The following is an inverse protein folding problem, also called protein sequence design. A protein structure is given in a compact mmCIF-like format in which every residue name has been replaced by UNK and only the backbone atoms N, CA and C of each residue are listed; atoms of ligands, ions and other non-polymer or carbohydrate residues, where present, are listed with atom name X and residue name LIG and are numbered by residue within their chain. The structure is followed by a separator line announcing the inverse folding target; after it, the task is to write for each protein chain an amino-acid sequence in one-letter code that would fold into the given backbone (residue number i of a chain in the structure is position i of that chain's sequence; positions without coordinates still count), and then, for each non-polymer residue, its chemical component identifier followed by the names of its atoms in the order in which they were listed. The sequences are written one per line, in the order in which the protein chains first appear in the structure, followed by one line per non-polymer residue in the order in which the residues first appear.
data_IF_853239841781
#
_entry.id   IF_853239841781
#
_cell.length_a   1.000
_cell.length_b   1.000
_cell.length_c   1.000
_cell.angle_alpha   90.00
_cell.angle_beta   90.00
_cell.angle_gamma   90.00
#
_symmetry.space_group_name_H-M   'P 1'
#
loop_
_entity.id
_entity.type
_entity.pdbx_description
1 polymer ?
#
# COMPACT_ATOMS: atom_id res chain seq x y z
N UNK A 1 29.41 -22.17 -103.70
CA UNK A 1 29.99 -23.42 -104.35
C UNK A 1 30.93 -23.57 -103.46
N UNK A 2 31.12 -24.97 -103.46
CA UNK A 2 31.76 -26.28 -102.21
C UNK A 2 33.68 -25.58 -102.64
N UNK A 3 34.62 -25.94 -102.36
CA UNK A 3 34.92 -27.16 -101.73
C UNK A 3 36.41 -27.02 -100.85
N UNK A 4 37.57 -27.96 -100.24
CA UNK A 4 39.10 -27.72 -100.12
C UNK A 4 39.43 -27.68 -98.99
N UNK A 5 39.44 -28.47 -98.00
CA UNK A 5 40.31 -29.28 -97.40
C UNK A 5 41.55 -28.90 -97.12
N UNK A 6 41.99 -29.56 -95.80
CA UNK A 6 43.76 -29.35 -95.85
C UNK A 6 43.77 -30.09 -93.93
N UNK A 7 44.08 -31.19 -93.91
CA UNK A 7 44.75 -32.09 -92.88
C UNK A 7 44.37 -32.05 -91.26
N UNK A 8 44.35 -32.97 -90.46
CA UNK A 8 44.12 -33.75 -89.28
C UNK A 8 46.04 -33.40 -89.41
N UNK A 9 46.00 -33.68 -88.04
CA UNK A 9 47.04 -34.42 -87.19
C UNK A 9 47.10 -33.76 -85.20
N UNK A 10 46.17 -34.78 -84.67
CA UNK A 10 46.45 -35.28 -83.20
C UNK A 10 46.75 -34.48 -82.03
N UNK A 11 45.88 -34.36 -80.96
CA UNK A 11 45.92 -34.09 -79.63
C UNK A 11 46.72 -35.35 -79.09
N UNK A 12 47.54 -34.63 -78.85
CA UNK A 12 48.35 -35.16 -77.32
C UNK A 12 47.59 -34.05 -75.97
N UNK A 13 47.51 -35.32 -74.92
CA UNK A 13 46.59 -34.49 -73.43
C UNK A 13 47.53 -33.83 -73.08
N UNK A 14 47.24 -32.44 -73.07
CA UNK A 14 47.99 -31.27 -72.46
C UNK A 14 46.59 -31.22 -70.96
N UNK A 15 47.85 -32.16 -69.58
CA UNK A 15 47.00 -31.63 -68.55
C UNK A 15 46.86 -30.37 -67.91
N UNK A 16 45.67 -30.32 -68.20
CA UNK A 16 44.97 -28.31 -67.57
C UNK A 16 45.34 -28.63 -66.55
N UNK A 17 46.95 -28.55 -65.51
CA UNK A 17 46.51 -27.80 -64.31
C UNK A 17 45.30 -26.63 -64.18
N UNK A 18 44.25 -27.12 -63.28
CA UNK A 18 43.71 -25.65 -63.17
C UNK A 18 44.64 -25.27 -61.68
N UNK A 19 44.33 -23.51 -62.41
CA UNK A 19 44.76 -22.61 -61.59
C UNK A 19 44.65 -23.09 -59.94
N UNK A 20 45.55 -22.85 -59.27
CA UNK A 20 45.37 -23.01 -57.44
C UNK A 20 43.81 -21.94 -57.18
N UNK A 21 42.91 -22.50 -56.98
CA UNK A 21 42.09 -20.88 -56.31
C UNK A 21 43.06 -20.57 -55.00
N UNK A 22 43.28 -19.77 -55.07
CA UNK A 22 43.85 -18.75 -54.16
C UNK A 22 42.91 -19.08 -52.94
N UNK A 23 43.54 -19.44 -51.73
CA UNK A 23 43.17 -19.91 -50.34
C UNK A 23 42.61 -19.19 -50.24
N UNK A 24 41.50 -18.19 -49.85
CA UNK A 24 40.60 -17.33 -49.28
C UNK A 24 41.09 -17.59 -47.53
N UNK A 25 42.26 -17.33 -46.72
CA UNK A 25 42.74 -16.91 -45.49
C UNK A 25 41.67 -16.37 -44.78
N UNK A 26 40.39 -17.09 -44.15
CA UNK A 26 39.42 -16.56 -43.30
C UNK A 26 40.25 -14.80 -42.66
N UNK A 27 39.80 -14.01 -42.52
CA UNK A 27 39.88 -12.56 -42.13
C UNK A 27 40.19 -13.34 -40.52
N UNK A 28 41.96 -13.31 -40.58
CA UNK A 28 41.61 -13.09 -38.93
C UNK A 28 41.18 -12.00 -38.29
N UNK A 29 40.16 -12.34 -37.63
CA UNK A 29 38.79 -11.65 -36.77
C UNK A 29 39.55 -10.54 -35.80
N UNK A 30 40.64 -8.90 -36.33
CA UNK A 30 41.39 -8.98 -35.31
C UNK A 30 40.77 -8.38 -33.77
N UNK A 31 40.80 -7.64 -33.07
CA UNK A 31 40.50 -7.49 -31.61
C UNK A 31 39.83 -6.52 -32.27
N UNK A 32 38.56 -6.13 -31.81
CA UNK A 32 38.05 -4.46 -32.37
C UNK A 32 38.93 -3.37 -31.35
N UNK A 33 39.61 -2.44 -31.20
CA UNK A 33 40.37 -2.01 -30.07
C UNK A 33 39.28 -0.44 -29.58
N UNK A 34 37.89 -0.34 -29.83
CA UNK A 34 36.85 0.07 -29.28
C UNK A 34 36.63 0.19 -27.88
N UNK A 35 37.40 0.75 -26.69
CA UNK A 35 36.64 1.09 -25.36
C UNK A 35 35.26 1.32 -24.91
N UNK A 36 34.64 2.17 -25.81
CA UNK A 36 33.01 2.16 -26.04
C UNK A 36 32.54 1.49 -25.76
N UNK A 37 32.19 0.65 -26.75
CA UNK A 37 31.55 -0.52 -26.93
C UNK A 37 32.10 -1.54 -25.75
N UNK A 38 33.25 -2.06 -25.59
CA UNK A 38 33.56 -2.75 -24.24
C UNK A 38 32.79 -2.20 -23.58
N UNK A 39 32.78 -0.90 -22.64
CA UNK A 39 32.56 -0.46 -21.30
C UNK A 39 31.24 -0.39 -21.04
N UNK A 40 30.51 -0.20 -22.51
CA UNK A 40 28.93 0.10 -22.70
C UNK A 40 28.77 -2.01 -22.47
N UNK A 41 29.40 -2.66 -23.37
CA UNK A 41 29.10 -4.30 -22.55
C UNK A 41 29.14 -4.36 -21.07
N UNK A 42 30.20 -4.52 -21.34
CA UNK A 42 30.39 -4.23 -19.12
C UNK A 42 29.07 -3.93 -18.13
N UNK A 43 28.79 -2.29 -18.71
CA UNK A 43 27.18 -1.96 -17.98
C UNK A 43 26.01 -3.11 -18.40
N UNK A 44 26.10 -3.82 -19.47
CA UNK A 44 24.71 -4.54 -19.80
C UNK A 44 24.45 -5.99 -18.90
N UNK A 45 26.38 -6.70 -18.40
CA UNK A 45 26.97 -7.65 -18.09
C UNK A 45 26.84 -6.91 -16.46
N UNK A 46 26.84 -5.97 -16.20
CA UNK A 46 26.43 -5.69 -14.93
C UNK A 46 25.28 -5.88 -14.30
N UNK A 47 24.23 -5.08 -15.41
CA UNK A 47 22.93 -5.28 -15.59
C UNK A 47 21.79 -6.40 -15.49
N UNK A 48 22.77 -7.29 -16.38
CA UNK A 48 22.36 -8.86 -16.10
C UNK A 48 22.57 -9.49 -15.07
N UNK A 49 24.23 -9.87 -14.36
CA UNK A 49 24.20 -9.80 -13.27
C UNK A 49 23.37 -9.64 -11.72
N UNK A 50 22.72 -8.49 -11.54
CA UNK A 50 21.80 -7.52 -10.46
C UNK A 50 20.60 -8.31 -11.02
N UNK A 51 19.93 -8.71 -12.53
CA UNK A 51 18.54 -9.49 -12.33
C UNK A 51 18.84 -10.77 -12.06
N UNK A 52 19.77 -11.29 -12.40
CA UNK A 52 20.18 -13.09 -12.03
C UNK A 52 20.25 -12.74 -10.73
N UNK A 53 20.66 -12.18 -9.91
CA UNK A 53 21.33 -12.54 -8.27
C UNK A 53 20.92 -10.99 -7.80
N UNK A 54 19.81 -10.46 -7.49
CA UNK A 54 19.42 -9.39 -7.07
C UNK A 54 20.22 -9.39 -5.28
N UNK A 55 20.78 -8.18 -4.70
CA UNK A 55 21.33 -7.91 -3.57
C UNK A 55 20.32 -8.14 -2.36
N UNK A 56 20.28 -8.29 -1.45
CA UNK A 56 19.38 -7.78 -0.51
C UNK A 56 19.30 -6.39 -0.27
N UNK A 57 17.89 -6.56 -0.20
CA UNK A 57 17.70 -4.70 0.28
C UNK A 57 18.47 -4.00 1.22
N UNK A 58 19.43 -3.40 0.88
CA UNK A 58 20.25 -2.38 2.00
C UNK A 58 19.48 -1.15 2.31
N UNK A 59 19.36 -0.58 3.62
CA UNK A 59 18.79 0.27 3.95
C UNK A 59 19.22 2.05 2.63
N UNK A 60 18.20 2.49 2.81
CA UNK A 60 18.31 4.10 2.58
C UNK A 60 19.46 4.72 2.99
N UNK A 61 19.58 4.68 4.46
CA UNK A 61 20.62 5.64 5.06
C UNK A 61 21.98 4.73 4.81
N UNK A 62 22.45 4.05 4.56
CA UNK A 62 23.61 3.25 3.75
C UNK A 62 23.93 3.59 2.79
N UNK A 63 23.07 4.03 1.88
CA UNK A 63 23.44 4.30 0.83
C UNK A 63 24.23 5.96 0.33
N UNK A 64 24.71 5.77 -0.37
CA UNK A 64 25.45 7.52 -0.50
C UNK A 64 24.32 8.75 -0.80
N UNK A 65 24.85 9.64 -0.49
CA UNK A 65 23.65 10.86 -0.50
C UNK A 65 22.91 11.09 0.01
N UNK A 66 22.94 10.57 1.38
CA UNK A 66 22.27 10.59 2.46
C UNK A 66 22.25 11.20 3.78
N UNK A 67 21.52 12.54 4.07
CA UNK A 67 21.51 13.65 5.12
C UNK A 67 20.06 13.44 6.11
N UNK A 68 20.41 12.69 7.41
CA UNK A 68 19.53 12.75 7.62
C UNK A 68 18.36 13.94 8.32
N UNK A 69 19.34 15.03 8.49
CA UNK A 69 18.71 16.42 8.93
C UNK A 69 17.69 16.86 8.26
N UNK A 70 18.04 16.72 6.73
CA UNK A 70 17.40 17.32 5.94
C UNK A 70 16.56 16.43 5.35
N UNK A 71 16.70 15.18 5.41
CA UNK A 71 15.44 14.42 5.27
C UNK A 71 14.32 14.68 6.17
N UNK A 72 14.53 14.60 7.75
CA UNK A 72 13.74 14.97 8.59
C UNK A 72 13.12 16.51 8.35
N UNK A 73 14.02 17.64 7.80
CA UNK A 73 12.94 18.55 7.84
C UNK A 73 12.55 18.49 6.49
N UNK A 74 12.85 17.65 5.73
CA UNK A 74 12.23 17.97 4.33
C UNK A 74 10.79 16.92 4.42
N UNK A 75 10.49 16.60 5.56
CA UNK A 75 9.31 15.39 6.07
C UNK A 75 7.75 15.93 6.26
N UNK A 76 8.34 17.48 7.15
CA UNK A 76 7.15 18.33 7.31
C UNK A 76 6.42 19.34 6.19
N UNK A 77 7.02 20.01 5.61
CA UNK A 77 7.05 20.72 4.26
C UNK A 77 6.49 19.76 3.16
N UNK A 78 6.82 18.56 3.15
CA UNK A 78 6.20 17.49 1.99
C UNK A 78 4.86 17.22 2.32
N UNK A 79 4.54 17.13 3.99
CA UNK A 79 3.11 17.01 3.88
C UNK A 79 2.39 18.55 4.65
N UNK A 80 2.51 19.41 4.49
CA UNK A 80 2.57 20.71 4.57
C UNK A 80 1.82 20.88 6.11
N UNK A 81 3.00 20.05 6.82
CA UNK A 81 2.67 20.21 8.65
C UNK A 81 4.27 20.56 8.96
N UNK A 82 3.75 21.31 10.17
CA UNK A 82 4.51 21.95 10.96
C UNK A 82 4.70 20.92 12.24
N UNK A 83 6.00 19.98 12.52
CA UNK A 83 6.75 19.76 12.97
C UNK A 83 7.67 20.17 13.95
N UNK A 84 7.80 19.85 15.06
CA UNK A 84 9.02 20.16 16.07
C UNK A 84 9.91 18.91 15.78
N UNK A 85 11.36 19.97 15.38
CA UNK A 85 12.29 18.68 14.83
C UNK A 85 12.91 17.69 15.43
N UNK A 86 12.72 17.98 17.07
CA UNK A 86 13.42 17.17 18.05
C UNK A 86 12.20 16.10 19.09
N UNK A 87 10.99 16.15 18.90
CA UNK A 87 10.27 15.38 18.58
C UNK A 87 9.77 14.60 17.85
N UNK A 88 9.69 14.83 16.35
CA UNK A 88 9.99 14.35 15.07
C UNK A 88 11.38 13.05 15.43
N UNK A 89 12.76 13.57 15.06
CA UNK A 89 13.60 12.93 15.41
C UNK A 89 13.32 11.59 16.59
N UNK A 90 12.74 11.86 17.55
CA UNK A 90 12.41 10.74 19.11
C UNK A 90 11.35 10.43 18.00
N UNK A 91 10.54 10.32 17.27
CA UNK A 91 9.70 9.14 16.85
C UNK A 91 10.22 8.51 15.89
N UNK A 92 11.19 8.75 14.96
CA UNK A 92 11.72 7.63 14.46
C UNK A 92 12.68 6.40 15.05
N UNK A 93 12.78 7.07 16.53
CA UNK A 93 13.97 6.16 17.08
C UNK A 93 12.59 5.11 18.12
N UNK A 94 13.61 3.85 17.74
CA UNK A 94 12.73 2.12 17.97
C UNK A 94 13.77 2.01 18.75
N UNK A 95 12.91 1.49 20.40
CA UNK A 95 14.26 0.59 21.41
C UNK A 95 14.68 -0.43 20.54
N UNK A 96 14.30 -0.82 19.63
CA UNK A 96 14.98 -2.02 18.98
C UNK A 96 16.40 -1.46 18.44
N UNK A 97 16.33 -0.28 17.71
CA UNK A 97 18.08 0.14 17.26
C UNK A 97 18.70 1.00 18.34
N UNK A 98 18.19 1.55 19.45
CA UNK A 98 19.00 1.98 20.93
C UNK A 98 19.69 0.55 21.21
N UNK A 99 18.77 -0.59 21.67
CA UNK A 99 19.23 -1.98 22.31
C UNK A 99 20.83 -2.18 21.37
N UNK A 100 20.17 -2.16 19.38
CA UNK A 100 21.22 -3.08 18.79
C UNK A 100 22.49 -1.92 18.43
N UNK A 101 22.61 -0.80 19.05
CA UNK A 101 23.60 0.50 18.93
C UNK A 101 24.02 0.12 20.42
N UNK A 102 23.92 -0.10 21.44
CA UNK A 102 24.30 -0.18 22.68
C UNK A 102 24.74 -1.52 22.53
N UNK A 103 24.53 -3.08 22.00
CA UNK A 103 25.44 -3.75 21.63
C UNK A 103 26.63 -3.69 20.89
N UNK A 104 26.54 -3.28 19.80
CA UNK A 104 27.52 -2.63 18.64
C UNK A 104 28.54 -1.63 19.99
N UNK A 105 28.27 -0.78 20.92
CA UNK A 105 29.43 -0.17 21.42
C UNK A 105 29.83 -0.86 22.42
N UNK A 106 29.20 -1.98 22.75
CA UNK A 106 29.70 -2.87 23.81
C UNK A 106 30.82 -3.87 23.39
N UNK A 107 30.44 -4.44 22.44
CA UNK A 107 31.31 -5.27 21.19
C UNK A 107 32.79 -4.53 20.91
N UNK A 108 32.49 -3.08 20.89
CA UNK A 108 33.83 -2.50 20.32
C UNK A 108 34.64 -1.76 21.90
N UNK A 109 34.27 -2.30 23.32
CA UNK A 109 35.17 -1.89 23.99
C UNK A 109 34.59 -0.28 24.49
N UNK A 110 33.48 0.25 24.29
CA UNK A 110 33.62 1.65 24.48
C UNK A 110 32.66 2.02 25.93
N UNK A 111 32.87 1.99 26.92
CA UNK A 111 32.19 2.21 28.04
C UNK A 111 31.20 3.30 27.78
N UNK A 112 29.95 2.72 28.75
CA UNK A 112 28.83 3.12 28.80
C UNK A 112 28.42 4.45 29.03
N UNK A 113 29.66 4.84 30.41
CA UNK A 113 29.30 6.18 31.08
C UNK A 113 30.36 7.30 30.58
N UNK A 114 31.42 6.75 29.74
CA UNK A 114 31.73 7.93 28.76
C UNK A 114 31.00 9.06 28.01
N UNK A 115 30.16 7.91 27.08
CA UNK A 115 29.22 8.73 26.40
C UNK A 115 27.41 8.26 26.49
N UNK A 116 27.34 8.73 27.41
CA UNK A 116 25.46 8.10 27.51
C UNK A 116 24.35 8.29 26.47
N UNK A 117 23.71 7.41 25.50
CA UNK A 117 23.11 8.04 24.51
C UNK A 117 21.72 8.26 25.44
N UNK A 118 21.80 9.69 25.07
CA UNK A 118 20.61 10.53 25.30
C UNK A 118 19.71 10.52 24.50
N UNK A 119 19.23 9.45 23.80
CA UNK A 119 17.78 9.03 23.37
C UNK A 119 17.17 8.57 23.97
N UNK A 120 15.18 9.10 23.46
CA UNK A 120 14.20 8.52 23.88
C UNK A 120 13.59 7.19 23.25
N UNK A 121 12.84 6.25 23.64
CA UNK A 121 12.33 5.58 23.00
C UNK A 121 10.70 6.44 22.36
N UNK A 122 10.43 5.97 21.13
CA UNK A 122 8.86 6.36 20.88
C UNK A 122 7.40 6.02 21.42
N UNK A 123 7.75 5.01 22.40
CA UNK A 123 6.56 4.46 23.22
C UNK A 123 5.88 5.10 23.31
N UNK A 124 6.25 6.42 24.36
CA UNK A 124 4.80 7.33 25.23
C UNK A 124 4.49 8.02 23.81
N UNK A 125 4.65 8.30 22.91
CA UNK A 125 4.77 9.11 21.77
C UNK A 125 3.67 7.94 20.56
N UNK A 126 4.00 6.61 20.68
CA UNK A 126 3.45 5.72 19.37
C UNK A 126 1.75 5.30 20.39
N UNK A 127 2.07 5.28 21.93
CA UNK A 127 0.38 5.04 22.75
C UNK A 127 -0.16 6.43 22.78
N UNK A 128 -0.05 7.51 22.58
CA UNK A 128 -0.50 8.82 22.04
C UNK A 128 -0.98 9.22 21.17
N UNK A 129 -0.22 8.67 20.03
CA UNK A 129 -0.83 8.48 18.89
C UNK A 129 -1.94 7.40 17.92
N UNK A 130 -1.63 6.39 18.44
CA UNK A 130 -2.54 5.19 18.69
C UNK A 130 -3.72 5.72 19.17
N UNK A 131 -3.83 6.12 20.60
CA UNK A 131 -5.13 6.72 21.54
C UNK A 131 -5.93 7.52 20.76
N UNK A 132 -5.25 8.54 20.57
CA UNK A 132 -5.94 9.30 20.05
C UNK A 132 -5.94 9.65 18.26
N UNK A 133 -5.27 8.73 17.39
CA UNK A 133 -5.82 7.99 16.31
C UNK A 133 -7.61 7.26 16.33
N UNK A 134 -7.28 6.61 17.34
CA UNK A 134 -8.76 5.49 17.51
C UNK A 134 -9.60 6.16 17.89
N UNK A 135 -9.57 7.40 18.91
CA UNK A 135 -10.51 8.11 19.32
C UNK A 135 -11.49 9.13 18.18
N UNK A 136 -9.85 9.83 17.16
CA UNK A 136 -10.81 10.48 16.42
C UNK A 136 -11.24 10.09 14.94
N UNK A 137 -10.78 8.30 14.78
CA UNK A 137 -11.82 7.64 13.73
C UNK A 137 -12.90 7.38 14.16
N UNK A 138 -13.36 6.88 15.71
CA UNK A 138 -14.49 6.49 16.51
C UNK A 138 -15.29 7.63 15.87
N UNK A 139 -14.95 8.64 16.08
CA UNK A 139 -16.02 10.34 16.09
C UNK A 139 -16.38 10.47 14.76
N UNK A 140 -15.16 10.20 14.19
CA UNK A 140 -15.41 10.71 12.01
C UNK A 140 -16.91 9.51 11.84
N UNK A 141 -16.29 8.30 12.00
CA UNK A 141 -17.15 7.21 11.74
C UNK A 141 -18.77 7.46 12.65
N UNK A 142 -18.59 7.60 13.74
CA UNK A 142 -20.45 7.94 14.28
C UNK A 142 -20.96 9.16 13.63
N UNK A 143 -19.91 10.32 13.37
CA UNK A 143 -20.91 11.42 13.16
C UNK A 143 -21.06 11.01 11.75
N UNK A 144 -20.11 10.31 10.72
CA UNK A 144 -20.64 9.88 9.19
C UNK A 144 -21.71 8.79 9.14
N UNK A 145 -21.88 7.68 10.38
CA UNK A 145 -22.45 6.53 10.03
C UNK A 145 -23.14 6.72 11.31
N UNK A 146 -24.24 7.16 11.67
CA UNK A 146 -25.11 7.07 12.71
C UNK A 146 -25.81 6.14 13.02
N UNK A 147 -26.57 5.45 12.41
CA UNK A 147 -27.19 4.39 12.11
C UNK A 147 -26.36 2.71 12.29
N UNK A 148 -25.13 3.29 12.22
CA UNK A 148 -23.49 2.32 12.61
C UNK A 148 -23.60 1.41 13.62
N UNK A 149 -23.65 -0.23 13.80
CA UNK A 149 -23.88 -0.84 15.17
C UNK A 149 -22.36 -0.68 15.50
N UNK A 150 -22.21 -0.46 16.86
CA UNK A 150 -20.44 -0.32 17.38
C UNK A 150 -19.36 -1.01 17.54
N UNK A 151 -19.68 -2.23 17.31
CA UNK A 151 -19.05 -3.50 16.67
C UNK A 151 -18.57 -3.05 15.04
N UNK A 152 -18.94 -2.87 14.32
CA UNK A 152 -19.06 -1.81 12.95
C UNK A 152 -18.08 -0.97 13.15
N UNK A 153 -18.42 -0.04 13.67
CA UNK A 153 -17.42 1.25 13.90
C UNK A 153 -16.04 0.58 14.66
N UNK A 154 -15.92 -0.04 15.05
CA UNK A 154 -14.73 -1.44 16.04
C UNK A 154 -13.70 -1.49 14.92
N UNK A 155 -14.57 -2.14 14.37
CA UNK A 155 -14.36 -3.67 13.19
C UNK A 155 -13.34 -2.36 11.98
N UNK A 156 -14.11 -0.87 11.82
CA UNK A 156 -13.54 0.07 10.88
C UNK A 156 -12.20 0.15 11.28
N UNK A 157 -12.21 1.05 12.32
CA UNK A 157 -11.23 1.32 13.20
C UNK A 157 -9.86 0.46 13.47
N UNK A 158 -10.44 -0.46 13.51
CA UNK A 158 -9.20 -1.79 14.03
C UNK A 158 -9.06 -2.03 12.38
N UNK A 159 -9.28 -1.69 11.72
CA UNK A 159 -8.94 -2.09 9.78
C UNK A 159 -8.01 -0.80 9.94
N UNK A 160 -8.47 -0.03 9.55
CA UNK A 160 -7.98 1.74 9.57
C UNK A 160 -6.47 1.90 10.39
N UNK A 161 -6.46 1.20 11.63
CA UNK A 161 -5.24 1.11 12.26
C UNK A 161 -4.41 -0.09 12.43
N UNK A 162 -4.94 -1.20 11.55
CA UNK A 162 -4.30 -2.12 11.25
C UNK A 162 -2.74 -2.40 10.46
N UNK A 163 -2.09 -3.04 11.11
CA UNK A 163 -0.77 -3.33 10.40
C UNK A 163 -0.64 -3.11 8.84
N UNK A 164 -1.51 -3.50 8.31
CA UNK A 164 -1.45 -3.46 6.63
C UNK A 164 -1.49 -1.90 5.81
N UNK A 165 -2.78 -1.05 6.20
CA UNK A 165 -3.21 0.07 6.19
C UNK A 165 -1.92 0.79 6.84
N UNK A 166 -1.71 0.89 7.86
CA UNK A 166 -0.71 1.57 8.12
C UNK A 166 0.72 1.34 7.38
N UNK A 167 1.14 0.34 7.49
CA UNK A 167 1.94 0.14 6.98
C UNK A 167 2.44 0.30 5.44
N UNK A 168 1.37 0.46 4.55
CA UNK A 168 0.70 0.38 3.23
C UNK A 168 1.46 2.12 3.02
N UNK A 169 0.47 2.76 3.87
CA UNK A 169 0.68 4.41 4.23
C UNK A 169 2.16 5.43 4.16
N UNK A 170 2.48 4.68 5.60
CA UNK A 170 3.99 4.69 6.29
C UNK A 170 5.20 3.93 5.19
N UNK A 171 5.26 3.24 4.02
CA UNK A 171 5.93 3.16 2.93
C UNK A 171 5.32 4.28 1.94
N UNK A 172 4.41 4.95 1.56
CA UNK A 172 4.56 5.39 0.64
C UNK A 172 4.88 7.18 1.11
N UNK A 173 4.74 7.14 2.64
CA UNK A 173 5.33 9.07 2.69
C UNK A 173 6.82 8.82 3.14
N UNK A 174 7.43 7.29 2.80
CA UNK A 174 8.69 7.32 3.07
C UNK A 174 9.04 6.99 4.77
N UNK A 175 8.25 6.91 5.54
CA UNK A 175 8.30 6.74 6.51
C UNK A 175 9.61 6.01 7.23
N UNK A 176 9.37 4.51 6.45
CA UNK A 176 10.27 3.11 6.63
C UNK A 176 11.43 3.99 6.33
N UNK A 177 11.87 4.88 5.38
CA UNK A 177 13.13 4.77 4.87
C UNK A 177 13.69 6.01 6.33
N UNK A 178 13.45 6.64 6.79
CA UNK A 178 13.59 7.72 8.42
C UNK A 178 13.21 6.39 9.31
N UNK A 179 12.93 5.53 9.53
CA UNK A 179 12.98 5.11 10.75
C UNK A 179 14.22 3.78 10.96
N UNK A 180 14.84 4.54 12.64
CA UNK A 180 15.80 3.76 13.09
C UNK A 180 15.53 2.96 13.64
N UNK A 181 15.31 1.56 13.53
CA UNK A 181 15.24 -0.04 13.23
C UNK A 181 16.59 -0.59 13.33
N UNK A 182 16.84 -1.48 14.05
CA UNK A 182 17.73 -2.74 14.41
C UNK A 182 17.85 -3.93 12.83
N UNK A 183 16.40 -4.11 12.35
CA UNK A 183 16.70 -5.05 11.06
C UNK A 183 16.05 -4.18 10.05
N UNK A 184 16.29 -4.33 8.93
CA UNK A 184 16.15 -4.22 7.51
C UNK A 184 15.82 -5.52 7.09
N UNK A 185 14.47 -5.41 5.78
CA UNK A 185 13.05 -4.44 5.65
C UNK A 185 12.78 -4.29 7.49
N UNK A 186 12.21 -3.25 7.69
CA UNK A 186 11.62 -2.53 8.62
C UNK A 186 10.42 -3.88 8.81
N UNK A 187 10.35 -4.28 10.33
CA UNK A 187 9.34 -5.54 10.85
C UNK A 187 7.97 -4.67 10.53
N UNK A 188 6.91 -5.01 10.19
CA UNK A 188 5.03 -4.35 10.09
C UNK A 188 5.03 -3.72 11.88
N UNK A 189 5.01 -4.49 12.67
CA UNK A 189 4.61 -3.84 14.34
C UNK A 189 5.38 -2.47 14.51
N UNK A 190 6.84 -2.88 14.28
CA UNK A 190 7.96 -1.53 14.18
C UNK A 190 7.47 -0.50 13.45
N UNK A 191 7.41 -0.36 11.99
CA UNK A 191 6.76 0.73 11.12
C UNK A 191 5.22 0.68 11.66
N UNK A 192 4.61 0.43 11.96
CA UNK A 192 3.27 1.08 12.59
C UNK A 192 3.44 1.76 13.80
N UNK A 193 4.41 1.24 15.25
CA UNK A 193 4.43 2.38 15.90
C UNK A 193 5.20 3.27 15.79
N UNK A 194 6.08 3.63 14.62
CA UNK A 194 6.81 4.31 14.17
C UNK A 194 5.84 5.30 13.60
N UNK A 195 4.94 4.87 12.53
CA UNK A 195 3.46 6.14 12.06
C UNK A 195 2.83 6.05 13.51
N UNK A 196 2.79 5.65 14.42
CA UNK A 196 1.50 6.71 15.70
C UNK A 196 2.83 7.49 16.15
N UNK A 197 3.81 7.28 16.40
CA UNK A 197 4.90 7.81 17.46
C UNK A 197 4.90 9.35 16.24
N UNK A 198 4.82 8.95 15.28
CA UNK A 198 4.90 10.35 14.07
C UNK A 198 3.40 11.20 14.27
N UNK A 199 2.61 10.45 14.58
CA UNK A 199 0.98 11.08 14.68
C UNK A 199 0.92 11.84 16.26
N UNK A 200 1.51 11.33 17.18
CA UNK A 200 1.81 11.60 18.78
C UNK A 200 2.60 13.24 18.50
N UNK A 201 3.76 12.58 18.02
CA UNK A 201 4.40 13.87 17.61
C UNK A 201 3.97 14.98 16.66
N UNK A 202 2.89 14.85 15.91
CA UNK A 202 2.29 16.01 15.34
C UNK A 202 1.29 16.42 16.07
N UNK A 203 0.67 15.58 17.25
CA UNK A 203 0.19 16.18 18.38
C UNK A 203 0.48 16.86 19.18
N UNK A 204 1.53 16.82 19.49
CA UNK A 204 2.23 17.22 20.71
C UNK A 204 2.63 18.91 19.82
N UNK A 205 2.65 18.84 18.30
CA UNK A 205 3.56 20.38 18.04
C UNK A 205 2.42 20.91 17.57
N UNK A 206 1.57 20.16 16.80
CA UNK A 206 0.60 21.25 15.90
C UNK A 206 -0.85 21.56 16.60
N UNK A 207 -0.97 20.50 17.52
CA UNK A 207 -2.27 20.19 18.25
C UNK A 207 -3.56 19.20 17.66
N UNK A 208 -4.77 19.02 18.26
CA UNK A 208 -5.62 18.22 17.85
C UNK A 208 -6.53 18.44 16.25
N UNK A 209 -6.88 19.17 16.07
CA UNK A 209 -7.72 19.70 14.84
C UNK A 209 -6.78 19.77 13.71
N UNK A 210 -5.26 19.78 13.85
CA UNK A 210 -4.44 20.10 12.85
C UNK A 210 -4.20 17.96 12.12
N UNK A 211 -3.84 17.33 13.64
CA UNK A 211 -3.84 15.59 13.63
C UNK A 211 -4.98 15.23 12.89
N UNK A 212 -6.29 15.89 13.33
CA UNK A 212 -7.35 15.15 13.15
C UNK A 212 -7.79 15.54 11.45
N UNK A 213 -7.29 16.89 11.10
CA UNK A 213 -7.06 16.31 9.83
C UNK A 213 -6.28 15.78 8.53
N UNK A 214 -5.23 15.41 9.59
CA UNK A 214 -3.79 14.32 8.76
C UNK A 214 -4.67 13.34 8.61
N UNK A 215 -5.23 12.32 9.78
CA UNK A 215 -5.65 10.64 9.84
C UNK A 215 -6.97 10.68 9.03
N UNK A 216 -7.60 12.41 8.52
CA UNK A 216 -8.80 12.22 7.75
C UNK A 216 -7.80 11.98 6.34
N UNK A 217 -7.11 12.52 6.06
CA UNK A 217 -6.67 13.06 4.82
C UNK A 217 -5.64 11.49 4.50
N UNK A 218 -5.15 10.56 5.58
CA UNK A 218 -4.46 9.78 5.01
C UNK A 218 -4.71 8.38 5.37
N UNK A 219 -5.81 8.46 6.35
CA UNK A 219 -5.99 6.79 6.70
C UNK A 219 -7.72 6.98 6.48
N UNK A 220 -8.51 7.72 6.38
CA UNK A 220 -9.82 7.82 6.10
C UNK A 220 -9.90 7.00 4.27
N UNK A 221 -9.21 8.09 3.88
CA UNK A 221 -8.50 7.54 1.92
C UNK A 221 -8.60 6.14 1.71
N UNK A 222 -7.93 5.31 2.91
CA UNK A 222 -7.93 3.68 2.41
C UNK A 222 -9.19 2.91 2.74
N UNK A 223 -10.17 3.96 2.62
CA UNK A 223 -11.73 2.67 2.92
C UNK A 223 -12.53 3.47 1.72
N UNK A 224 -11.80 4.20 1.33
CA UNK A 224 -12.60 5.02 -0.57
C UNK A 224 -12.37 3.43 -1.66
N UNK A 225 -13.71 3.32 -2.52
CA UNK A 225 -13.73 2.01 -2.82
C UNK A 225 -13.86 0.40 -2.25
N UNK A 226 -13.22 0.43 -0.85
CA UNK A 226 -13.87 -0.65 -0.47
C UNK A 226 -15.17 -0.76 0.19
N UNK A 227 -15.75 -1.91 0.44
CA UNK A 227 -16.91 -2.34 0.92
C UNK A 227 -17.00 -2.44 2.42
N UNK A 228 -18.04 -2.48 3.05
CA UNK A 228 -18.15 -2.20 4.57
C UNK A 228 -17.79 -3.96 5.13
N UNK A 229 -18.68 -5.15 4.53
CA UNK A 229 -18.27 -6.24 5.19
C UNK A 229 -16.86 -7.15 4.12
N UNK A 230 -15.96 -6.16 3.57
CA UNK A 230 -14.80 -6.88 2.97
C UNK A 230 -13.82 -6.47 4.33
N UNK A 231 -14.39 -4.90 5.16
CA UNK A 231 -13.62 -5.20 6.42
C UNK A 231 -13.99 -5.82 7.40
N UNK A 232 -15.67 -5.16 7.63
CA UNK A 232 -16.10 -6.18 8.60
C UNK A 232 -16.96 -7.82 8.55
N UNK A 233 -15.86 -8.72 8.86
CA UNK A 233 -16.28 -10.14 8.03
C UNK A 233 -17.60 -10.67 9.15
N UNK A 234 -18.41 -10.74 9.03
CA UNK A 234 -19.62 -10.53 9.29
C UNK A 234 -20.10 -12.55 8.93
N UNK A 235 -20.16 -13.33 10.54
CA UNK A 235 -20.47 -14.48 9.73
C UNK A 235 -21.89 -14.55 9.65
N UNK A 236 -22.72 -14.35 9.66
CA UNK A 236 -24.34 -14.42 9.75
C UNK A 236 -25.25 -13.25 9.85
N UNK A 237 -24.88 -12.54 8.15
CA UNK A 237 -25.21 -11.74 8.04
C UNK A 237 -27.28 -11.31 8.01
N UNK A 238 -27.75 -12.38 8.24
CA UNK A 238 -29.66 -12.40 8.71
C UNK A 238 -30.03 -12.78 9.54
N UNK A 239 -28.83 -13.19 10.60
CA UNK A 239 -28.86 -13.31 12.23
C UNK A 239 -28.94 -11.78 12.37
N UNK A 240 -28.15 -11.21 12.07
CA UNK A 240 -27.82 -9.64 12.80
C UNK A 240 -28.99 -9.02 11.79
N UNK A 241 -29.35 -8.74 10.79
CA UNK A 241 -30.31 -8.30 9.83
C UNK A 241 -31.70 -8.40 10.50
N UNK A 242 -32.07 -9.65 10.86
CA UNK A 242 -33.25 -9.66 12.26
C UNK A 242 -32.86 -9.32 13.55
N UNK A 243 -31.88 -9.15 13.71
CA UNK A 243 -31.77 -8.66 15.32
C UNK A 243 -31.83 -6.47 15.35
N UNK A 244 -31.28 -6.45 13.99
CA UNK A 244 -31.95 -4.87 13.29
C UNK A 244 -32.63 -4.59 13.06
N UNK A 245 -33.69 -5.35 12.30
CA UNK A 245 -35.07 -5.36 12.21
C UNK A 245 -36.00 -5.13 13.51
N UNK A 246 -35.69 -6.48 14.37
CA UNK A 246 -36.14 -6.01 16.01
C UNK A 246 -35.91 -5.13 16.89
N UNK A 247 -34.32 -4.42 16.75
CA UNK A 247 -34.61 -3.07 17.16
C UNK A 247 -34.98 -1.91 16.84
N UNK A 248 -35.42 -1.97 15.83
CA UNK A 248 -36.19 -0.79 14.81
C UNK A 248 -37.86 -1.29 14.74
N UNK A 249 -38.77 -2.07 15.54
CA UNK A 249 -39.78 -2.67 15.48
C UNK A 249 -40.52 -3.01 13.92
N UNK A 250 -39.51 -3.51 12.85
CA UNK A 250 -39.73 -3.46 11.83
C UNK A 250 -39.91 -5.99 11.97
N UNK A 251 -41.09 -5.80 11.22
CA UNK A 251 -41.19 -7.43 11.20
C UNK A 251 -40.70 -8.36 10.25
N UNK A 252 -40.31 -9.41 11.05
CA UNK A 252 -39.62 -10.31 10.29
C UNK A 252 -39.09 -10.51 8.61
N UNK A 253 -37.77 -10.14 8.24
CA UNK A 253 -37.57 -10.91 6.82
C UNK A 253 -38.33 -11.71 6.40
N UNK A 254 -39.14 -11.53 5.18
CA UNK A 254 -39.53 -13.31 4.13
C UNK A 254 -38.58 -13.22 3.27
N UNK A 255 -37.80 -14.14 2.80
CA UNK A 255 -36.79 -14.30 1.65
C UNK A 255 -38.14 -14.95 0.79
N UNK A 256 -38.01 -14.51 -0.89
CA UNK A 256 -38.58 -15.08 -1.87
C UNK A 256 -37.82 -14.93 -3.26
N UNK A 257 -37.98 -16.05 -4.15
CA UNK A 257 -37.48 -15.94 -5.16
C UNK A 257 -37.58 -14.80 -6.33
N UNK A 258 -37.08 -13.80 -6.68
CA UNK A 258 -37.76 -12.96 -7.77
C UNK A 258 -37.35 -13.37 -9.23
N UNK A 259 -35.99 -13.48 -9.55
CA UNK A 259 -35.82 -14.01 -10.94
C UNK A 259 -34.71 -15.07 -10.49
N UNK A 260 -34.74 -16.68 -11.58
CA UNK A 260 -33.39 -17.07 -11.40
C UNK A 260 -33.30 -17.50 -12.96
N UNK A 261 -31.93 -17.92 -12.96
CA UNK A 261 -32.20 -18.12 -14.87
C UNK A 261 -30.79 -19.26 -14.97
N UNK A 262 -31.15 -20.10 -15.40
CA UNK A 262 -30.02 -21.72 -15.67
C UNK A 262 -30.11 -22.53 -14.92
N UNK A 263 -31.20 -22.86 -13.95
CA UNK A 263 -31.46 -23.31 -12.73
C UNK A 263 -30.67 -25.00 -12.62
N UNK A 264 -30.57 -25.35 -13.71
CA UNK A 264 -29.85 -26.92 -14.18
C UNK A 264 -28.95 -26.66 -14.89
N UNK A 265 -28.64 -25.58 -14.74
CA UNK A 265 -26.88 -25.33 -15.10
C UNK A 265 -25.35 -25.44 -14.35
N UNK A 266 -24.28 -25.81 -14.66
CA UNK A 266 -23.66 -25.41 -14.31
C UNK A 266 -23.23 -23.85 -13.42
N UNK A 267 -23.75 -22.63 -13.78
CA UNK A 267 -23.79 -21.81 -13.52
C UNK A 267 -25.05 -20.72 -13.66
N UNK A 268 -25.62 -21.24 -12.82
CA UNK A 268 -26.76 -21.14 -12.30
C UNK A 268 -26.91 -19.56 -11.62
N UNK A 269 -28.35 -18.60 -12.05
CA UNK A 269 -28.09 -17.39 -11.19
C UNK A 269 -29.60 -17.12 -10.39
N UNK A 270 -29.36 -16.89 -9.71
CA UNK A 270 -30.16 -16.76 -8.33
C UNK A 270 -30.64 -15.37 -8.16
N UNK A 271 -31.83 -15.06 -8.05
CA UNK A 271 -31.89 -13.39 -7.30
C UNK A 271 -33.06 -13.28 -6.01
N UNK A 272 -32.34 -13.25 -5.32
CA UNK A 272 -33.61 -13.38 -3.76
C UNK A 272 -33.49 -12.18 -3.30
N UNK A 273 -34.97 -11.94 -2.93
CA UNK A 273 -35.58 -10.56 -2.46
C UNK A 273 -35.78 -10.42 -0.94
N UNK A 274 -35.52 -9.99 0.02
CA UNK A 274 -36.18 -9.61 1.46
C UNK A 274 -37.46 -9.01 1.16
N UNK A 275 -38.12 -9.32 2.15
CA UNK A 275 -39.89 -8.39 1.99
C UNK A 275 -40.12 -8.63 3.69
N UNK A 276 -40.78 -7.01 4.12
CA UNK A 276 -40.99 -7.54 5.05
C UNK A 276 -42.47 -6.59 4.94
N UNK A 277 -43.60 -6.71 5.64
CA UNK A 277 -44.77 -6.34 5.19
C UNK A 277 -44.85 -6.52 3.83
N UNK A 278 -44.67 -7.27 2.71
CA UNK A 278 -44.98 -7.43 1.36
C UNK A 278 -44.24 -6.32 1.14
N UNK A 279 -43.53 -5.41 1.69
CA UNK A 279 -42.38 -4.43 1.02
C UNK A 279 -40.76 -5.00 0.69
N UNK A 280 -40.73 -4.58 -0.72
CA UNK A 280 -39.01 -4.97 -1.18
C UNK A 280 -38.30 -4.05 -0.14
N UNK A 281 -37.48 -4.47 0.77
CA UNK A 281 -36.44 -3.99 1.36
C UNK A 281 -34.72 -4.12 0.44
N UNK A 282 -34.71 -5.45 0.24
CA UNK A 282 -33.40 -5.17 -0.70
C UNK A 282 -33.27 -6.59 -1.50
N UNK A 283 -32.55 -6.68 -2.45
CA UNK A 283 -32.27 -8.08 -3.40
C UNK A 283 -30.84 -8.20 -3.30
N UNK A 284 -30.81 -9.83 -3.41
CA UNK A 284 -29.23 -10.12 -3.99
C UNK A 284 -29.22 -10.94 -4.98
N UNK A 285 -28.00 -10.80 -5.67
CA UNK A 285 -28.18 -12.13 -7.08
C UNK A 285 -27.03 -13.18 -5.97
N UNK A 286 -27.06 -14.50 -6.13
CA UNK A 286 -26.10 -15.37 -5.92
C UNK A 286 -26.21 -16.96 -6.93
N UNK A 287 -24.75 -17.29 -6.72
CA UNK A 287 -24.60 -18.88 -7.55
C UNK A 287 -25.76 -19.73 -6.73
N UNK A 288 -26.05 -19.48 -5.52
CA UNK A 288 -26.92 -20.94 -5.28
C UNK A 288 -27.79 -19.31 -4.15
N UNK A 289 -29.49 -20.29 -3.81
CA UNK A 289 -30.37 -19.66 -3.23
C UNK A 289 -29.87 -18.80 -1.85
N UNK A 290 -29.04 -20.30 -1.18
CA UNK A 290 -28.20 -19.72 0.23
C UNK A 290 -27.68 -18.39 -0.16
N UNK A 291 -26.86 -18.37 -1.03
CA UNK A 291 -25.82 -17.36 -1.15
C UNK A 291 -26.04 -16.11 -1.96
N UNK A 292 -27.44 -16.21 -2.15
CA UNK A 292 -28.50 -14.73 -2.80
C UNK A 292 -29.09 -14.67 -1.56
N UNK A 293 -29.78 -15.11 -1.23
CA UNK A 293 -29.96 -14.74 0.44
C UNK A 293 -28.98 -14.22 1.39
N UNK A 294 -28.14 -14.18 1.91
CA UNK A 294 -26.80 -13.96 2.29
C UNK A 294 -26.36 -12.56 1.83
N UNK A 295 -26.18 -12.69 0.40
CA UNK A 295 -26.37 -11.29 -0.22
C UNK A 295 -27.28 -9.91 -0.18
N UNK A 296 -28.33 -10.96 -0.33
CA UNK A 296 -29.67 -9.90 -0.09
C UNK A 296 -29.53 -9.62 1.30
N UNK A 297 -29.43 -10.12 2.20
CA UNK A 297 -29.01 -9.89 3.77
C UNK A 297 -28.24 -8.73 3.91
N UNK A 298 -26.87 -8.32 3.46
CA UNK A 298 -26.09 -8.21 3.44
C UNK A 298 -26.14 -6.56 2.78
N UNK A 299 -26.87 -6.50 0.91
CA UNK A 299 -27.27 -5.48 0.69
C UNK A 299 -28.39 -4.65 1.84
N UNK A 300 -29.31 -5.47 2.25
CA UNK A 300 -30.43 -5.16 3.35
C UNK A 300 -29.53 -3.96 4.36
N UNK A 301 -28.73 -4.88 4.89
CA UNK A 301 -27.58 -4.14 6.27
C UNK A 301 -27.15 -2.97 5.71
N UNK A 302 -26.14 -2.43 4.72
CA UNK A 302 -25.83 -1.78 3.92
C UNK A 302 -26.77 -0.31 3.75
N UNK A 303 -27.99 -0.54 3.46
CA UNK A 303 -28.73 0.39 3.35
C UNK A 303 -29.12 0.87 4.78
N UNK A 304 -29.23 0.06 5.85
CA UNK A 304 -29.88 -0.10 7.17
C UNK A 304 -28.64 1.24 8.20
N UNK A 305 -27.63 0.96 7.56
CA UNK A 305 -26.57 1.62 7.61
C UNK A 305 -25.95 2.90 7.36
N UNK A 306 -26.69 2.78 5.84
CA UNK A 306 -26.15 4.06 5.32
C UNK A 306 -25.01 3.71 4.84
N UNK A 307 -24.31 2.78 4.46
CA UNK A 307 -23.07 2.79 3.66
C UNK A 307 -23.50 1.82 2.40
N UNK A 308 -24.33 2.72 1.76
CA UNK A 308 -24.63 2.27 0.32
C UNK A 308 -23.80 2.51 -0.79
N UNK A 309 -22.93 2.17 -2.18
CA UNK A 309 -22.15 2.79 -3.08
C UNK A 309 -23.23 4.32 -3.13
N UNK A 310 -24.63 4.37 -3.29
CA UNK A 310 -25.08 5.09 -3.80
C UNK A 310 -24.69 6.80 -2.79
N UNK A 311 -23.97 6.45 -1.05
CA UNK A 311 -24.17 7.22 -0.48
C UNK A 311 -23.30 8.42 -0.47
N UNK A 312 -23.36 10.00 -0.23
CA UNK A 312 -22.95 11.25 -0.26
C UNK A 312 -21.16 10.42 -0.12
N UNK A 313 -19.95 11.06 -0.91
CA UNK A 313 -18.63 10.88 -1.03
C UNK A 313 -18.62 11.73 0.25
N UNK A 314 -17.35 11.30 1.11
CA UNK A 314 -16.82 11.87 2.37
C UNK A 314 -16.18 13.29 2.07
N UNK A 315 -16.89 14.43 3.05
CA UNK A 315 -16.46 15.44 2.33
C UNK A 315 -14.57 15.95 3.33
N UNK A 316 -13.85 16.27 1.92
CA UNK A 316 -12.65 16.81 1.97
C UNK A 316 -12.45 17.89 2.51
N UNK A 317 -13.03 18.66 2.34
CA UNK A 317 -13.21 20.31 1.96
C UNK A 317 -12.58 20.58 3.63
N UNK A 318 -11.71 21.98 3.81
CA UNK A 318 -11.34 22.82 4.44
C UNK A 318 -12.24 22.94 5.28
N UNK A 319 -12.69 22.27 6.70
CA UNK A 319 -13.18 22.81 7.62
C UNK A 319 -13.38 24.62 7.60
N UNK A 320 -15.19 25.46 7.41
CA UNK A 320 -15.17 26.44 7.52
C UNK A 320 -14.54 26.93 9.16
N UNK A 321 -13.30 27.28 9.45
CA UNK A 321 -13.05 28.21 10.92
C UNK A 321 -13.93 28.87 10.97
N UNK A 322 -14.54 28.79 12.67
CA UNK A 322 -15.46 29.03 13.21
C UNK A 322 -15.55 31.14 13.02
N UNK A 323 -15.63 31.31 12.34
CA UNK A 323 -15.91 32.97 12.33
C UNK A 323 -16.50 33.31 13.56
N UNK A 324 -17.26 32.95 14.15
CA UNK A 324 -17.99 33.17 15.61
C UNK A 324 -16.98 32.99 16.38
N UNK A 325 -15.54 32.61 16.88
CA UNK A 325 -14.56 32.58 17.79
C UNK A 325 -13.76 33.77 18.10
N UNK A 326 -13.47 34.61 16.74
CA UNK A 326 -12.75 35.93 16.64
C UNK A 326 -13.60 36.84 17.07
N UNK A 327 -15.06 36.98 16.66
CA UNK A 327 -15.98 37.94 17.27
C UNK A 327 -16.53 38.12 18.86
N UNK A 328 -15.97 37.05 18.99
CA UNK A 328 -16.75 37.23 20.66
C UNK A 328 -14.86 37.76 21.56
N UNK A 329 -14.00 38.01 20.85
CA UNK A 329 -12.71 38.42 21.43
C UNK A 329 -12.41 39.82 20.97
N UNK A 330 -13.46 39.96 19.87
CA UNK A 330 -12.97 41.95 19.45
C UNK A 330 -14.60 42.43 19.63
N UNK A 331 -15.51 41.85 20.67
CA UNK A 331 -16.40 42.88 21.77
C UNK A 331 -16.23 42.74 23.13
N UNK A 332 -14.89 42.46 23.76
CA UNK A 332 -14.90 42.37 25.48
C UNK A 332 -13.33 43.52 25.58
#
# INVERSE_FOLDING_TARGET
MASGLGRLLVRGPRCLLAPAAPTLVPPVRGVKKGFRAAFRFQKELERWRLLRSPPPPARRSEKPNWDYHAEIQAFGPRLQETFSLDLLKTAFVNSCYIKSEEAKRQNLGIEKEAVLLNLKDNQELSEQGTSFSKTCLTQFLEDAYPDLHTEGIKSLVDFLTGEEVVCHVARNLAVEQLTLSAEFPVPPPVLQQTFFAVIGALLQSSGPERTALFIRDFLITQMTGKELFEIWKVINPMGLLVEELKKRNISAPESRLTRQSGSTTALPVFFVGLYCDKKLIAEGPGETVLVAEEEAARVALRKLYGFTENRRPWDYSKPKENLRAEKTITAS
#
